data_IF_028030251591
#
_entry.id   IF_028030251591
#
_cell.length_a   1.000
_cell.length_b   1.000
_cell.length_c   1.000
_cell.angle_alpha   90.00
_cell.angle_beta   90.00
_cell.angle_gamma   90.00
#
_symmetry.space_group_name_H-M   'P 1'
#
loop_
_entity.id
_entity.type
_entity.pdbx_description
1 polymer ?
#
# COMPACT_ATOMS: atom_id res chain seq x y z
N UNK A 1 -9.49 14.49 12.87
CA UNK A 1 -8.71 13.00 11.89
C UNK A 1 -7.31 12.48 12.30
N UNK A 2 -7.14 11.64 12.61
CA UNK A 2 -5.93 11.15 13.06
C UNK A 2 -4.94 11.29 12.16
N UNK A 3 -3.58 11.41 12.01
CA UNK A 3 -2.65 11.67 11.08
C UNK A 3 -1.76 10.26 11.28
N UNK A 4 -0.58 9.69 10.36
CA UNK A 4 0.33 8.75 9.90
C UNK A 4 1.11 9.23 9.89
N UNK A 5 2.13 9.53 11.08
CA UNK A 5 3.25 9.90 11.00
C UNK A 5 4.41 8.80 10.65
N UNK A 6 5.71 8.85 10.41
CA UNK A 6 6.67 8.39 9.05
C UNK A 6 7.64 8.91 8.78
N UNK A 7 8.90 9.23 9.83
CA UNK A 7 10.57 9.67 9.36
C UNK A 7 9.67 11.12 9.09
N UNK A 8 10.11 11.68 8.34
CA UNK A 8 9.72 12.92 8.11
C UNK A 8 8.56 13.45 7.47
N UNK A 9 7.60 12.39 7.16
CA UNK A 9 6.13 13.13 6.80
C UNK A 9 5.63 12.54 7.57
N UNK A 10 4.05 13.35 7.49
CA UNK A 10 2.96 13.22 8.29
C UNK A 10 1.65 13.14 6.96
N UNK A 11 0.67 12.06 7.29
CA UNK A 11 -0.09 11.56 5.98
C UNK A 11 -1.65 12.19 6.84
N UNK A 12 -2.34 12.01 5.80
CA UNK A 12 -3.82 12.67 7.05
C UNK A 12 -4.05 14.21 6.98
N UNK A 13 -2.62 15.25 7.06
CA UNK A 13 -2.85 16.26 7.35
C UNK A 13 -2.15 17.24 6.44
N UNK A 14 -2.30 18.81 6.04
CA UNK A 14 -1.69 19.21 4.63
C UNK A 14 -1.79 18.96 3.38
N UNK A 15 -0.76 19.33 2.51
CA UNK A 15 -0.71 18.74 0.94
C UNK A 15 -0.68 17.22 0.80
N UNK A 16 -1.47 16.95 0.14
CA UNK A 16 -1.40 15.42 -0.31
C UNK A 16 -0.26 15.04 -0.61
N UNK A 17 0.29 13.37 -0.28
CA UNK A 17 1.77 12.80 -0.56
C UNK A 17 1.53 12.37 -1.91
N UNK A 18 2.76 12.65 -2.24
CA UNK A 18 3.04 11.71 -3.35
C UNK A 18 4.16 10.30 -3.28
N UNK A 19 3.04 9.24 -3.85
CA UNK A 19 3.62 8.09 -3.74
C UNK A 19 3.93 7.63 -5.13
N UNK A 20 5.39 6.60 -5.25
CA UNK A 20 5.86 6.99 -6.88
C UNK A 20 6.05 5.40 -6.82
N UNK A 21 5.66 4.49 -7.47
CA UNK A 21 6.06 2.74 -7.45
C UNK A 21 7.43 2.69 -8.53
N UNK A 22 7.92 1.78 -7.71
CA UNK A 22 9.02 1.21 -8.58
C UNK A 22 8.61 0.10 -9.00
N UNK A 23 8.30 -0.57 -10.27
CA UNK A 23 8.54 -1.79 -10.78
C UNK A 23 9.14 -2.99 -11.60
N UNK A 24 10.82 -2.49 -11.00
CA UNK A 24 12.04 -3.15 -11.82
C UNK A 24 11.58 -4.42 -11.74
N UNK A 25 12.28 -5.40 -12.62
CA UNK A 25 12.29 -6.47 -12.24
C UNK A 25 13.62 -7.45 -11.69
N UNK A 26 14.49 -7.01 -12.12
CA UNK A 26 15.90 -6.85 -11.77
C UNK A 26 16.40 -6.22 -10.57
N UNK A 27 16.99 -6.54 -9.62
CA UNK A 27 17.76 -5.58 -8.66
C UNK A 27 18.15 -4.09 -9.03
N UNK A 28 19.26 -4.58 -10.08
CA UNK A 28 19.63 -3.53 -11.02
C UNK A 28 18.52 -2.27 -11.49
N UNK A 29 17.83 -2.84 -11.99
CA UNK A 29 16.66 -1.97 -12.63
C UNK A 29 16.06 -1.11 -11.04
N UNK A 30 15.73 -2.01 -10.21
CA UNK A 30 14.55 -1.09 -8.67
C UNK A 30 15.98 0.05 -8.55
N UNK A 31 17.19 -0.56 -8.04
CA UNK A 31 18.30 0.72 -7.58
C UNK A 31 18.42 1.83 -8.61
N UNK A 32 18.65 1.17 -9.79
CA UNK A 32 18.77 2.84 -10.70
C UNK A 32 17.29 3.60 -11.20
N UNK A 33 16.30 3.26 -10.97
CA UNK A 33 15.23 3.62 -10.78
C UNK A 33 14.89 4.95 -9.30
N UNK A 34 15.22 3.82 -8.60
CA UNK A 34 15.17 4.69 -6.78
C UNK A 34 16.33 5.73 -6.82
N UNK A 35 17.33 5.75 -7.45
CA UNK A 35 18.30 6.64 -7.89
C UNK A 35 17.54 8.18 -8.05
N UNK A 36 17.12 8.08 -9.20
CA UNK A 36 16.34 8.81 -10.25
C UNK A 36 15.31 10.08 -9.33
N UNK A 37 15.02 9.29 -7.95
CA UNK A 37 14.31 10.23 -7.21
C UNK A 37 14.61 11.32 -6.31
N UNK A 38 15.90 11.55 -6.09
CA UNK A 38 16.57 12.83 -5.44
C UNK A 38 16.24 13.91 -6.52
N UNK A 39 16.00 13.80 -7.81
CA UNK A 39 16.14 14.88 -8.68
C UNK A 39 14.12 15.10 -8.45
N UNK A 40 13.12 14.36 -8.25
CA UNK A 40 11.83 14.58 -8.54
C UNK A 40 11.41 14.56 -6.87
N UNK A 41 9.95 15.42 -6.61
CA UNK A 41 9.45 15.49 -5.30
C UNK A 41 8.20 14.50 -5.05
N UNK A 42 9.37 13.45 -4.39
CA UNK A 42 8.52 11.96 -4.03
C UNK A 42 8.32 12.06 -2.25
N UNK A 43 7.36 12.38 -1.20
CA UNK A 43 6.90 11.94 -0.38
C UNK A 43 7.13 10.36 0.27
N UNK A 44 6.54 9.47 -0.61
CA UNK A 44 6.88 7.96 -0.14
C UNK A 44 7.14 7.28 -1.61
N UNK A 45 8.10 5.84 -1.48
CA UNK A 45 8.43 5.24 -2.38
C UNK A 45 7.71 3.72 -2.44
N UNK A 46 7.43 3.52 -3.36
CA UNK A 46 6.14 1.93 -3.10
C UNK A 46 7.14 0.99 -4.16
N UNK A 47 7.88 0.04 -3.09
CA UNK A 47 8.39 -1.12 -4.08
C UNK A 47 7.47 -1.89 -4.12
N UNK A 48 7.20 -2.29 -5.57
CA UNK A 48 6.35 -3.42 -5.83
C UNK A 48 7.04 -4.74 -6.04
N UNK A 49 7.07 -5.49 -4.85
CA UNK A 49 7.93 -6.94 -5.20
C UNK A 49 7.55 -7.63 -5.91
N UNK A 50 5.86 -7.84 -6.16
CA UNK A 50 5.26 -8.80 -7.22
C UNK A 50 6.21 -8.65 -8.41
N UNK A 51 6.81 -7.91 -9.02
CA UNK A 51 7.45 -7.67 -10.42
C UNK A 51 8.77 -8.25 -10.26
N UNK A 52 9.55 -8.26 -8.97
CA UNK A 52 11.10 -8.87 -9.07
C UNK A 52 10.95 -10.13 -8.99
N UNK A 53 12.42 -10.61 -10.28
CA UNK A 53 12.15 -11.94 -10.79
C UNK A 53 12.46 -12.69 -8.97
N UNK A 54 13.18 -12.56 -8.40
CA UNK A 54 13.59 -13.37 -7.18
C UNK A 54 12.69 -13.20 -6.03
N UNK A 55 10.93 -12.47 -5.65
CA UNK A 55 9.94 -12.21 -4.75
C UNK A 55 10.36 -13.67 -3.85
N UNK A 56 10.48 -14.94 -4.20
CA UNK A 56 10.19 -16.17 -3.00
C UNK A 56 11.31 -16.10 -2.75
N UNK A 57 12.50 -15.61 -3.00
CA UNK A 57 13.68 -15.93 -1.94
C UNK A 57 14.23 -14.81 -1.55
N UNK A 58 13.89 -14.93 0.07
CA UNK A 58 13.29 -13.61 0.92
C UNK A 58 15.01 -12.94 1.05
N UNK A 59 16.14 -14.05 1.06
CA UNK A 59 17.46 -13.42 1.06
C UNK A 59 17.47 -12.15 -0.23
N UNK A 60 17.09 -12.54 -1.23
CA UNK A 60 17.57 -11.53 -2.08
C UNK A 60 16.13 -10.39 -2.19
N UNK A 61 15.13 -10.16 -1.79
CA UNK A 61 14.38 -9.55 -1.23
C UNK A 61 14.94 -8.85 0.05
N UNK A 62 15.16 -9.08 0.81
CA UNK A 62 16.32 -8.04 1.99
C UNK A 62 17.55 -7.58 1.41
N UNK A 63 18.13 -8.50 0.42
CA UNK A 63 19.20 -7.24 -0.52
C UNK A 63 19.20 -6.32 -0.96
N UNK A 64 17.88 -6.76 -1.32
CA UNK A 64 17.21 -5.01 -2.08
C UNK A 64 16.55 -3.96 -1.56
N UNK A 65 16.09 -4.67 -0.26
CA UNK A 65 15.48 -3.53 0.88
C UNK A 65 16.38 -2.79 1.65
N UNK A 66 17.81 -3.49 1.45
CA UNK A 66 18.82 -2.56 2.33
C UNK A 66 19.94 -1.56 1.30
N UNK A 67 19.16 -2.51 -0.04
CA UNK A 67 20.10 -1.07 -0.90
C UNK A 67 19.45 -0.07 -1.19
N UNK A 68 17.82 -0.37 -1.17
CA UNK A 68 16.63 0.85 -1.57
C UNK A 68 16.91 1.62 -0.53
N UNK A 69 16.84 1.22 0.71
CA UNK A 69 17.23 1.53 2.19
C UNK A 69 18.44 3.00 2.11
N UNK A 70 19.12 2.39 1.40
CA UNK A 70 20.56 3.30 1.27
C UNK A 70 20.58 4.41 -0.19
N UNK A 71 19.50 3.93 -1.06
CA UNK A 71 19.62 4.95 -2.16
C UNK A 71 18.40 6.01 -1.71
N UNK A 72 17.82 5.64 -1.07
CA UNK A 72 15.79 6.47 -0.66
C UNK A 72 16.42 7.25 0.44
N UNK A 73 17.63 6.80 1.24
CA UNK A 73 17.89 7.88 2.61
C UNK A 73 16.90 7.56 3.59
N UNK A 74 16.39 9.05 3.79
CA UNK A 74 14.98 9.33 4.41
C UNK A 74 13.49 9.29 3.58
N UNK A 75 13.73 9.06 2.49
CA UNK A 75 11.77 8.54 2.02
C UNK A 75 11.58 7.54 2.09
N UNK A 76 10.21 7.88 2.66
CA UNK A 76 9.24 6.36 3.69
C UNK A 76 9.66 5.88 2.07
N UNK A 77 9.71 3.87 2.67
CA UNK A 77 9.56 2.50 1.53
C UNK A 77 8.29 2.05 2.40
N UNK A 78 7.17 2.34 1.12
CA UNK A 78 5.91 0.96 0.86
C UNK A 78 6.87 -0.30 0.32
N UNK A 79 6.64 -1.30 1.18
CA UNK A 79 6.46 -2.64 0.30
C UNK A 79 5.29 -2.92 -0.39
N UNK A 80 4.70 -3.56 -1.17
CA UNK A 80 3.79 -3.83 -1.72
C UNK A 80 3.75 -5.38 -2.92
N UNK A 81 3.31 -5.97 -2.17
CA UNK A 81 3.13 -7.52 -2.65
C UNK A 81 1.82 -7.65 -3.65
N UNK A 82 1.81 -6.93 -4.46
CA UNK A 82 0.02 -7.30 -4.97
C UNK A 82 -0.08 -8.49 -5.90
N UNK A 83 -1.16 -9.07 -5.52
CA UNK A 83 -1.42 -10.60 -5.64
C UNK A 83 -2.18 -10.39 -7.25
N UNK A 84 -1.90 -11.62 -7.87
CA UNK A 84 -2.63 -11.71 -8.98
C UNK A 84 -4.62 -11.33 -8.90
N UNK A 85 -4.73 -12.01 -7.83
CA UNK A 85 -6.21 -10.99 -7.50
C UNK A 85 -6.87 -9.87 -7.67
N UNK A 86 -5.66 -8.74 -7.25
CA UNK A 86 -5.59 -7.88 -7.27
C UNK A 86 -4.55 -6.94 -8.07
N UNK A 87 -5.01 -7.34 -9.35
CA UNK A 87 -3.88 -7.43 -10.31
C UNK A 87 -2.40 -6.53 -10.49
N UNK A 88 -1.54 -7.71 -9.81
CA UNK A 88 -0.41 -7.93 -9.66
C UNK A 88 0.55 -8.74 -10.69
N UNK A 89 1.53 -9.05 -10.39
CA UNK A 89 2.20 -10.02 -11.79
C UNK A 89 2.49 -11.65 -11.03
N UNK A 90 2.02 -11.55 -10.05
CA UNK A 90 2.20 -12.95 -9.45
C UNK A 90 1.07 -13.50 -8.27
N UNK A 91 0.94 -14.84 -8.42
CA UNK A 91 0.54 -15.38 -7.31
C UNK A 91 0.96 -15.83 -6.41
N UNK A 92 0.46 -15.82 -4.76
CA UNK A 92 0.96 -15.99 -3.70
C UNK A 92 -0.32 -16.82 -2.46
N UNK A 93 0.32 -18.14 -1.96
CA UNK A 93 -0.50 -18.83 -0.73
C UNK A 93 -0.38 -17.67 0.16
N UNK A 94 -1.50 -18.33 1.31
CA UNK A 94 -1.66 -16.59 2.13
C UNK A 94 -0.84 -16.69 3.24
N UNK A 95 0.02 -17.88 3.60
CA UNK A 95 0.62 -18.05 4.71
C UNK A 95 2.19 -17.59 4.29
N UNK A 96 2.48 -17.89 2.88
CA UNK A 96 3.99 -17.34 2.59
C UNK A 96 3.55 -15.90 2.02
N UNK A 97 2.53 -15.06 1.20
CA UNK A 97 2.09 -13.84 2.30
C UNK A 97 2.34 -13.01 3.30
N UNK A 98 1.57 -13.80 4.42
CA UNK A 98 2.35 -13.43 5.45
C UNK A 98 3.88 -13.43 5.92
N UNK A 99 3.92 -15.16 5.93
CA UNK A 99 5.68 -14.64 6.26
C UNK A 99 6.64 -13.66 5.10
N UNK A 100 6.37 -13.21 4.16
CA UNK A 100 6.82 -12.62 3.15
C UNK A 100 6.67 -11.22 3.94
N UNK A 101 5.59 -10.27 3.91
CA UNK A 101 5.38 -8.90 4.77
C UNK A 101 6.23 -8.67 5.98
N UNK A 102 5.92 -10.06 7.00
CA UNK A 102 6.32 -9.97 8.87
C UNK A 102 8.00 -9.77 8.38
N UNK A 103 8.32 -10.66 7.58
CA UNK A 103 9.67 -10.53 7.52
C UNK A 103 10.34 -9.29 7.14
N UNK A 104 9.89 -8.44 5.92
CA UNK A 104 10.20 -7.33 5.41
C UNK A 104 10.30 -6.54 6.20
N UNK A 105 9.15 -6.51 7.29
CA UNK A 105 8.85 -5.45 8.50
C UNK A 105 9.79 -5.33 9.35
N UNK A 106 10.21 -6.95 9.87
CA UNK A 106 11.75 -6.85 10.59
C UNK A 106 12.79 -6.57 9.91
N UNK A 107 12.68 -6.66 8.66
CA UNK A 107 14.40 -5.74 8.12
C UNK A 107 15.19 -4.50 8.79
N UNK A 108 13.87 -3.98 9.43
CA UNK A 108 13.82 -1.95 9.77
C UNK A 108 14.08 -1.57 8.36
N UNK A 109 13.84 -2.06 7.47
CA UNK A 109 14.70 -1.56 6.03
C UNK A 109 12.87 -0.55 5.29
N UNK A 110 12.15 -1.11 5.64
CA UNK A 110 10.86 -1.04 5.20
C UNK A 110 9.79 0.25 6.21
N UNK A 111 9.25 0.99 6.10
CA UNK A 111 8.28 2.24 7.09
C UNK A 111 6.88 1.83 6.96
N UNK A 112 6.33 1.36 5.77
CA UNK A 112 4.91 0.66 5.34
C UNK A 112 4.63 -0.58 5.07
N UNK A 113 4.00 -1.16 5.52
CA UNK A 113 3.23 -2.62 4.49
C UNK A 113 2.31 -2.66 3.78
N UNK A 114 2.11 -3.29 2.55
CA UNK A 114 0.53 -2.97 2.04
C UNK A 114 -0.31 -4.60 1.98
N UNK A 115 -1.08 -4.52 2.83
CA UNK A 115 -2.35 -6.01 3.07
C UNK A 115 -3.38 -5.70 2.22
N UNK A 116 -3.55 -6.86 1.44
CA UNK A 116 -5.18 -6.90 0.54
C UNK A 116 -5.77 -7.32 1.72
N UNK A 117 -6.72 -6.73 2.13
CA UNK A 117 -7.74 -7.04 3.16
C UNK A 117 -8.76 -8.27 3.13
N UNK A 118 -8.83 -8.99 1.52
CA UNK A 118 -9.26 -9.66 1.42
C UNK A 118 -8.94 -11.20 1.69
N UNK A 119 -7.43 -11.63 1.82
CA UNK A 119 -6.49 -12.27 1.83
C UNK A 119 -6.72 -13.50 2.86
N UNK A 120 -7.91 -12.87 3.62
CA UNK A 120 -8.33 -14.05 4.84
C UNK A 120 -7.96 -13.04 6.38
N UNK A 121 -9.07 -13.00 7.25
CA UNK A 121 -9.09 -12.04 8.30
C UNK A 121 -8.12 -12.36 9.10
N UNK A 122 -7.58 -13.75 9.38
CA UNK A 122 -6.42 -14.89 10.15
C UNK A 122 -5.28 -14.43 9.47
N UNK A 123 -4.70 -14.04 8.52
CA UNK A 123 -3.55 -13.91 7.77
C UNK A 123 -3.23 -12.00 7.90
N UNK A 124 -4.65 -11.45 7.51
CA UNK A 124 -4.58 -10.19 7.69
C UNK A 124 -3.96 -9.40 8.88
N UNK A 125 -4.59 -9.98 9.91
CA UNK A 125 -4.61 -10.08 11.24
C UNK A 125 -2.75 -10.28 11.85
N UNK A 126 -2.69 -11.28 11.43
CA UNK A 126 -1.32 -12.15 11.65
C UNK A 126 -0.05 -10.96 10.83
N UNK A 127 -0.45 -10.13 9.80
CA UNK A 127 0.62 -9.29 9.20
C UNK A 127 0.23 -8.09 9.87
N UNK A 128 -0.75 -7.86 10.21
CA UNK A 128 -1.11 -6.58 10.92
C UNK A 128 -0.32 -6.39 12.08
N UNK A 129 -0.23 -7.75 12.99
CA UNK A 129 0.21 -8.02 14.16
C UNK A 129 1.80 -7.61 14.35
N UNK A 130 2.19 -8.22 13.17
CA UNK A 130 3.67 -8.62 13.09
C UNK A 130 4.53 -7.31 12.59
N UNK A 131 3.49 -6.27 11.86
CA UNK A 131 4.45 -5.52 11.06
C UNK A 131 4.54 -4.38 12.44
N UNK A 132 3.01 -3.92 12.74
CA UNK A 132 3.31 -3.08 14.17
C UNK A 132 4.16 -3.43 15.74
N UNK A 133 4.48 -5.00 15.69
CA UNK A 133 5.52 -5.41 16.67
C UNK A 133 6.87 -5.23 15.97
N UNK A 134 7.16 -4.53 14.55
CA UNK A 134 8.61 -4.10 14.38
C UNK A 134 8.32 -2.38 13.76
N UNK A 135 7.19 -2.01 14.25
CA UNK A 135 7.45 -0.58 14.40
C UNK A 135 7.01 -0.32 13.10
N UNK A 136 6.71 -0.97 11.99
CA UNK A 136 6.20 -0.69 10.55
C UNK A 136 4.62 -0.34 10.54
N UNK A 137 4.26 0.94 9.68
CA UNK A 137 2.50 1.20 9.47
C UNK A 137 2.07 0.23 8.71
N UNK A 138 0.90 -0.17 8.64
CA UNK A 138 0.25 -1.11 7.73
C UNK A 138 -1.35 -0.15 6.68
N UNK A 139 -1.02 -0.32 5.73
CA UNK A 139 -1.84 0.19 4.11
C UNK A 139 -2.50 -0.73 4.28
N UNK A 140 -3.89 -0.89 4.61
CA UNK A 140 -4.62 -1.73 3.98
C UNK A 140 -5.46 -2.05 3.14
N UNK A 141 -5.21 -2.32 1.55
CA UNK A 141 -6.04 -2.00 0.41
C UNK A 141 -6.51 -3.42 -0.01
N UNK A 142 -7.81 -2.91 -1.04
CA UNK A 142 -8.35 -3.59 -2.27
C UNK A 142 -8.78 -2.38 -2.78
N UNK A 143 -8.77 -3.54 -4.22
CA UNK A 143 -8.48 -3.07 -6.23
C UNK A 143 -9.75 -3.96 -6.61
N UNK A 144 -10.48 -3.10 -7.42
CA UNK A 144 -11.44 -3.66 -8.01
C UNK A 144 -11.11 -2.72 -9.30
N UNK A 145 -10.70 -3.54 -10.36
CA UNK A 145 -11.07 -3.29 -11.94
C UNK A 145 -11.68 -3.15 -12.58
N UNK A 146 -12.70 -4.46 -12.19
CA UNK A 146 -13.82 -3.68 -13.39
C UNK A 146 -15.06 -2.55 -12.70
N UNK A 147 -15.27 -2.47 -11.81
CA UNK A 147 -16.11 -1.39 -11.55
C UNK A 147 -16.45 -0.61 -10.25
N UNK A 148 -16.98 0.69 -10.20
CA UNK A 148 -16.98 1.42 -8.82
C UNK A 148 -18.24 0.24 -7.91
N UNK A 149 -17.86 -0.14 -6.83
CA UNK A 149 -19.18 -0.56 -5.74
C UNK A 149 -20.01 0.42 -5.37
N UNK A 150 -20.97 -0.15 -5.03
CA UNK A 150 -22.33 0.75 -4.52
C UNK A 150 -21.40 1.65 -3.02
N UNK A 151 -21.87 2.52 -2.73
CA UNK A 151 -21.61 3.53 -1.64
C UNK A 151 -21.00 2.56 -0.55
N UNK A 152 -22.10 1.82 -0.67
CA UNK A 152 -22.11 0.89 1.06
C UNK A 152 -20.98 -0.01 1.10
N UNK A 153 -20.91 -0.75 0.33
CA UNK A 153 -19.94 -1.85 -0.06
C UNK A 153 -17.96 -1.14 -0.01
N UNK A 154 -18.29 0.06 -0.39
CA UNK A 154 -17.27 1.06 -0.66
C UNK A 154 -16.66 1.07 1.20
N UNK A 155 -17.79 2.06 1.92
CA UNK A 155 -17.81 2.32 3.62
C UNK A 155 -17.39 1.06 4.40
N UNK A 156 -18.04 0.08 3.54
CA UNK A 156 -18.32 -1.44 4.52
C UNK A 156 -16.03 -2.52 4.40
N UNK A 157 -16.20 -1.94 3.13
CA UNK A 157 -14.50 -2.48 3.01
C UNK A 157 -13.12 -1.21 4.17
N UNK A 158 -13.89 -0.18 3.68
CA UNK A 158 -13.02 0.78 4.28
C UNK A 158 -12.93 0.61 5.98
N UNK A 159 -14.52 0.18 6.45
CA UNK A 159 -14.62 -0.09 8.03
C UNK A 159 -14.12 -1.39 8.37
N UNK A 160 -13.87 -1.90 7.47
CA UNK A 160 -13.25 -3.26 7.86
C UNK A 160 -11.74 -3.33 8.16
N UNK A 161 -11.16 -2.53 7.01
CA UNK A 161 -9.68 -2.12 6.69
C UNK A 161 -9.36 -1.79 8.65
N UNK A 162 -10.54 -0.51 8.69
CA UNK A 162 -10.26 -0.15 10.47
C UNK A 162 -10.35 -0.98 11.52
N UNK A 163 -11.81 -2.26 11.05
CA UNK A 163 -11.55 -2.60 12.69
C UNK A 163 -10.43 -3.39 12.63
N UNK A 164 -9.68 -3.99 11.54
CA UNK A 164 -8.72 -4.83 11.83
C UNK A 164 -7.28 -4.17 12.13
N UNK A 165 -7.51 -2.73 12.74
CA UNK A 165 -6.73 -1.87 13.19
C UNK A 165 -5.40 -1.78 12.22
N UNK A 166 -6.06 -1.36 10.62
CA UNK A 166 -4.77 -1.30 9.89
C UNK A 166 -4.66 0.55 9.98
N UNK A 167 -3.64 1.20 9.51
CA UNK A 167 -3.09 2.57 9.62
C UNK A 167 -3.38 3.46 8.59
N UNK A 168 -3.48 2.73 7.27
CA UNK A 168 -4.12 3.47 6.48
C UNK A 168 -4.97 2.54 5.79
N UNK A 169 -6.48 2.87 5.47
CA UNK A 169 -7.54 2.60 4.56
C UNK A 169 -7.03 2.85 3.17
N UNK A 170 -7.36 2.15 2.24
CA UNK A 170 -7.11 2.22 0.99
C UNK A 170 -7.93 1.64 -0.18
N UNK A 171 -8.71 2.12 -1.04
CA UNK A 171 -9.23 1.48 -2.01
C UNK A 171 -9.25 2.04 -3.39
N UNK A 172 -9.29 1.27 -4.64
CA UNK A 172 -8.71 1.34 -6.01
C UNK A 172 -10.16 0.59 -6.59
N UNK A 173 -10.67 1.48 -7.57
CA UNK A 173 -11.86 0.94 -8.16
C UNK A 173 -11.48 1.77 -9.45
N UNK A 174 -12.37 1.27 -10.97
CA UNK A 174 -12.61 1.50 -11.82
C UNK A 174 -13.67 2.04 -12.46
N UNK A 175 -14.14 3.67 -12.59
CA UNK A 175 -15.27 4.10 -12.52
C UNK A 175 -15.70 4.30 -13.92
N UNK A 176 -16.54 4.02 -14.46
CA UNK A 176 -17.15 3.79 -15.63
C UNK A 176 -18.18 5.05 -16.61
N UNK A 177 -18.01 5.86 -15.09
CA UNK A 177 -18.89 7.30 -15.41
C UNK A 177 -18.93 8.10 -14.62
N UNK A 178 -18.85 9.03 -14.12
CA UNK A 178 -18.65 10.44 -13.89
C UNK A 178 -19.41 10.21 -12.12
N UNK A 179 -20.42 9.57 -12.49
CA UNK A 179 -21.32 8.73 -11.19
C UNK A 179 -20.70 8.69 -10.25
N UNK A 180 -20.05 7.33 -10.80
CA UNK A 180 -18.66 6.43 -9.76
C UNK A 180 -17.68 7.05 -9.75
N UNK A 181 -17.10 8.54 -10.25
CA UNK A 181 -16.37 8.83 -9.10
C UNK A 181 -16.39 9.63 -8.05
N UNK A 182 -18.27 10.24 -8.28
CA UNK A 182 -19.15 10.78 -7.17
C UNK A 182 -19.14 9.84 -5.81
N UNK A 183 -19.60 8.77 -6.12
CA UNK A 183 -19.62 7.62 -5.39
C UNK A 183 -18.53 6.80 -4.61
N UNK A 184 -17.51 7.19 -5.29
CA UNK A 184 -16.41 7.17 -4.28
C UNK A 184 -15.50 8.38 -3.42
N UNK A 185 -15.85 9.38 -3.90
CA UNK A 185 -15.72 10.99 -3.21
C UNK A 185 -16.89 10.68 -1.92
N UNK A 186 -18.27 10.50 -2.24
CA UNK A 186 -19.42 10.33 -1.63
C UNK A 186 -18.79 9.55 -0.27
N UNK A 187 -18.63 8.45 -0.30
CA UNK A 187 -18.35 7.35 0.22
C UNK A 187 -17.26 7.45 1.37
N UNK A 188 -15.65 8.42 0.75
CA UNK A 188 -14.72 8.61 1.46
C UNK A 188 -15.10 9.94 2.38
N UNK A 189 -15.74 11.09 1.83
CA UNK A 189 -16.51 11.95 2.49
C UNK A 189 -17.26 11.46 3.59
N UNK A 190 -17.93 10.90 3.85
CA UNK A 190 -18.62 9.87 5.02
C UNK A 190 -18.10 9.18 6.05
N UNK A 191 -16.47 8.54 5.33
CA UNK A 191 -15.63 7.96 6.21
C UNK A 191 -14.94 8.70 6.71
N UNK A 192 -14.57 10.18 6.26
CA UNK A 192 -13.51 11.02 7.11
C UNK A 192 -14.49 11.79 7.74
N UNK A 193 -16.03 11.52 8.00
CA UNK A 193 -16.78 12.79 8.39
C UNK A 193 -17.06 12.00 9.97
N UNK A 194 -18.01 11.14 9.43
CA UNK A 194 -18.48 9.85 10.53
C UNK A 194 -17.39 9.05 11.33
N UNK A 195 -16.36 8.65 11.07
CA UNK A 195 -15.62 7.65 11.09
C UNK A 195 -14.27 8.39 11.12
N UNK A 196 -13.72 8.49 12.85
CA UNK A 196 -11.90 9.21 12.87
C UNK A 196 -11.11 7.88 12.06
N UNK A 197 -10.84 7.98 11.23
CA UNK A 197 -10.17 7.29 9.76
C UNK A 197 -9.00 8.08 10.23
N UNK A 198 -7.94 7.70 9.90
CA UNK A 198 -6.57 8.06 10.02
C UNK A 198 -6.18 8.26 8.46
N UNK A 199 -6.75 8.30 7.80
CA UNK A 199 -6.92 8.53 6.56
C UNK A 199 -7.32 7.21 5.33
N UNK A 200 -7.83 8.32 4.23
CA UNK A 200 -8.14 7.10 3.18
C UNK A 200 -7.89 7.86 1.53
N UNK A 201 -6.81 6.82 0.78
CA UNK A 201 -6.44 7.15 -0.10
C UNK A 201 -7.24 7.04 -1.13
N UNK A 202 -7.46 7.91 -2.17
CA UNK A 202 -8.30 7.17 -3.09
C UNK A 202 -7.27 7.19 -4.43
N UNK A 203 -7.47 6.13 -5.50
CA UNK A 203 -7.36 6.24 -6.56
C UNK A 203 -8.21 5.73 -7.55
N UNK A 204 -8.69 6.49 -8.45
CA UNK A 204 -9.47 6.75 -9.79
C UNK A 204 -8.43 5.86 -10.85
N UNK A 205 -8.72 5.00 -11.98
CA UNK A 205 -8.06 4.79 -12.60
C UNK A 205 -8.52 5.94 -14.00
N UNK A 206 -8.02 7.43 -14.10
CA UNK A 206 -8.76 8.13 -15.04
C UNK A 206 -7.71 7.84 -16.41
N UNK A 207 -9.34 7.13 -16.94
CA UNK A 207 -9.03 6.88 -18.45
C UNK A 207 -10.56 7.56 -18.65
N UNK A 208 -10.98 9.11 -18.45
CA UNK A 208 -11.67 9.54 -19.17
C UNK A 208 -11.80 10.37 -20.18
N UNK A 209 -11.38 9.79 -21.10
CA UNK A 209 -11.03 11.00 -22.51
C UNK A 209 -11.94 11.17 -23.19
#
# INVERSE_FOLDING_TARGET
MNTVKVRNIEIGSGVPKICVPIVGVTKKDIIDEAKTFDSIPVDVVEWRVDWFEHVFEFDKVEEVLKELREALGNIPILMTFRTSKEGGEKSIEPEDYAKLNIKAAQTGYVDFIDVEIFTGDAIVTKIIDGAHAAGVKVIASNHDFHKTPEKSDIIYRLRKMQDMNADIPKIAVMPQNKKDVLTLLSATEEMTSLYAVSYTHLRAHETLS
#
